data_IF_921162262490
#
_entry.id   IF_921162262490
#
_cell.length_a   1.000
_cell.length_b   1.000
_cell.length_c   1.000
_cell.angle_alpha   90.00
_cell.angle_beta   90.00
_cell.angle_gamma   90.00
#
_symmetry.space_group_name_H-M   'P 1'
#
loop_
_entity.id
_entity.type
_entity.pdbx_description
1 polymer ?
#
# COMPACT_ATOMS: atom_id res chain seq x y z
N UNK A 1 -6.57 -16.54 0.08
CA UNK A 1 -6.89 -16.72 -1.62
C UNK A 1 -6.64 -15.65 -2.66
N UNK A 2 -6.26 -15.65 -3.44
CA UNK A 2 -6.13 -14.34 -4.28
C UNK A 2 -6.36 -14.95 -6.06
N UNK A 3 -7.38 -14.17 -6.35
CA UNK A 3 -7.55 -14.99 -7.43
C UNK A 3 -7.23 -14.10 -8.85
N UNK A 4 -6.37 -12.80 -8.31
CA UNK A 4 -5.66 -12.16 -9.56
C UNK A 4 -4.47 -12.67 -10.24
N UNK A 5 -3.93 -11.78 -11.34
CA UNK A 5 -3.84 -12.45 -12.28
C UNK A 5 -1.97 -12.89 -12.55
N UNK A 6 -1.66 -13.14 -11.37
CA UNK A 6 -0.04 -13.39 -11.76
C UNK A 6 0.22 -14.48 -10.28
N UNK A 7 1.53 -15.37 -10.45
CA UNK A 7 1.75 -15.99 -9.74
C UNK A 7 2.59 -15.23 -8.62
N UNK A 8 2.86 -15.24 -7.35
CA UNK A 8 3.66 -14.59 -6.64
C UNK A 8 3.73 -15.74 -4.89
N UNK A 9 4.52 -15.17 -4.82
CA UNK A 9 4.83 -16.06 -3.15
C UNK A 9 5.64 -14.79 -2.24
N UNK A 10 6.01 -15.59 -0.77
CA UNK A 10 6.78 -14.74 -0.06
C UNK A 10 7.71 -13.70 -0.65
N UNK A 11 8.73 -14.31 -1.64
CA UNK A 11 9.94 -13.86 -1.69
C UNK A 11 9.66 -12.88 -2.59
N UNK A 12 8.59 -13.01 -3.73
CA UNK A 12 8.51 -11.72 -4.67
C UNK A 12 8.60 -10.47 -5.02
N UNK A 13 8.32 -9.78 -3.11
CA UNK A 13 8.64 -8.80 -3.68
C UNK A 13 10.11 -8.06 -2.99
N UNK A 14 10.87 -8.89 -2.47
CA UNK A 14 12.31 -8.72 -2.98
C UNK A 14 13.21 -8.67 -4.09
N UNK A 15 12.28 -9.62 -5.21
CA UNK A 15 12.87 -9.61 -6.23
C UNK A 15 12.26 -8.85 -7.77
N UNK A 16 11.23 -8.80 -7.87
CA UNK A 16 10.78 -7.88 -8.54
C UNK A 16 9.22 -7.13 -7.99
N UNK A 17 8.91 -5.72 -8.46
CA UNK A 17 7.70 -4.96 -8.26
C UNK A 17 6.80 -5.62 -8.50
N UNK A 18 5.66 -5.80 -7.23
CA UNK A 18 4.27 -6.39 -6.87
C UNK A 18 3.40 -5.59 -6.12
N UNK A 19 2.30 -5.31 -6.69
CA UNK A 19 0.99 -4.41 -5.51
C UNK A 19 0.79 -4.38 -4.98
N UNK A 20 0.14 -3.56 -3.75
CA UNK A 20 0.18 -3.53 -2.23
C UNK A 20 -0.33 -4.28 -1.46
N UNK A 21 -1.52 -5.07 -2.28
CA UNK A 21 -1.96 -5.99 -1.68
C UNK A 21 -1.73 -7.36 -1.42
N UNK A 22 -1.08 -7.94 -2.94
CA UNK A 22 0.15 -9.18 -2.38
C UNK A 22 1.70 -8.63 -2.00
N UNK A 23 1.75 -7.60 -1.80
CA UNK A 23 3.16 -7.24 -0.90
C UNK A 23 2.51 -7.63 0.34
N UNK A 24 1.26 -7.11 0.90
CA UNK A 24 0.83 -7.17 2.19
C UNK A 24 0.70 -8.77 2.75
N UNK A 25 0.17 -9.43 1.45
CA UNK A 25 -0.35 -11.07 1.72
C UNK A 25 1.13 -11.85 2.10
N UNK A 26 2.10 -11.34 1.17
CA UNK A 26 3.66 -11.65 0.57
C UNK A 26 4.37 -11.56 2.19
N UNK A 27 4.09 -10.94 2.99
CA UNK A 27 4.79 -10.26 4.12
C UNK A 27 4.24 -10.82 5.54
N UNK A 28 2.51 -10.77 5.48
CA UNK A 28 1.98 -11.02 6.84
C UNK A 28 2.19 -12.80 6.62
N UNK A 29 2.13 -13.49 5.74
CA UNK A 29 1.61 -14.86 5.86
C UNK A 29 2.85 -15.60 6.25
N UNK A 30 4.61 -14.86 6.17
CA UNK A 30 5.47 -15.85 7.27
C UNK A 30 4.86 -15.69 8.68
N UNK A 31 4.85 -14.01 8.95
CA UNK A 31 4.71 -13.58 9.94
C UNK A 31 3.81 -14.21 10.80
N UNK A 32 2.38 -14.97 10.15
CA UNK A 32 1.47 -15.66 10.82
C UNK A 32 2.02 -17.22 11.42
N UNK A 33 2.52 -17.40 10.32
CA UNK A 33 3.88 -19.16 10.20
C UNK A 33 4.09 -19.32 11.65
N UNK A 34 5.44 -17.78 11.76
CA UNK A 34 5.71 -17.68 13.41
C UNK A 34 5.36 -17.58 14.75
N UNK A 35 4.14 -17.38 14.35
CA UNK A 35 2.87 -17.55 15.18
C UNK A 35 2.50 -18.89 15.45
N UNK A 36 2.83 -20.07 14.83
CA UNK A 36 1.97 -21.08 14.70
C UNK A 36 1.07 -21.40 13.69
N UNK A 37 0.63 -20.56 13.43
CA UNK A 37 -0.30 -20.46 11.73
C UNK A 37 0.02 -21.82 11.12
N UNK A 38 -0.28 -22.72 10.17
CA UNK A 38 -0.45 -23.45 8.92
C UNK A 38 -1.09 -22.21 7.73
N UNK A 39 -0.22 -21.68 6.91
CA UNK A 39 -0.51 -21.10 6.35
C UNK A 39 -0.69 -21.31 4.57
N UNK A 40 -1.74 -21.39 4.17
CA UNK A 40 -1.13 -21.89 2.75
C UNK A 40 -1.90 -19.91 1.81
N UNK A 41 -1.30 -19.92 0.99
CA UNK A 41 -1.30 -18.57 0.09
C UNK A 41 -1.62 -19.95 -1.49
N UNK A 42 -2.90 -19.26 -1.58
CA UNK A 42 -3.20 -19.56 -2.57
C UNK A 42 -3.78 -18.87 -3.83
N UNK A 43 -2.78 -18.62 -5.26
CA UNK A 43 -3.19 -17.89 -6.21
C UNK A 43 -2.70 -18.54 -8.03
N UNK A 44 -2.18 -17.82 -8.58
CA UNK A 44 -2.19 -18.45 -10.06
C UNK A 44 -0.88 -18.96 -9.88
N UNK A 45 0.16 -19.67 -8.42
CA UNK A 45 1.67 -20.02 -8.83
C UNK A 45 0.89 -21.65 -9.62
N UNK A 46 2.10 -21.90 -10.61
CA UNK A 46 2.11 -22.95 -11.41
C UNK A 46 2.09 -24.28 -10.92
N UNK A 47 3.20 -24.62 -9.51
CA UNK A 47 2.97 -25.10 -9.08
C UNK A 47 3.60 -25.31 -7.39
N UNK A 48 2.91 -26.73 -6.39
CA UNK A 48 3.12 -26.00 -5.25
C UNK A 48 4.55 -25.95 -4.31
N UNK A 49 4.43 -25.26 -3.93
CA UNK A 49 5.84 -25.03 -2.90
C UNK A 49 5.90 -24.40 -1.92
N UNK A 50 6.76 -24.15 -1.10
CA UNK A 50 7.47 -23.83 0.39
C UNK A 50 8.40 -22.56 0.35
N UNK A 51 7.49 -21.67 0.95
CA UNK A 51 8.52 -20.11 0.98
C UNK A 51 8.46 -19.52 1.91
N UNK A 52 9.26 -19.69 2.61
CA UNK A 52 9.21 -18.87 3.79
C UNK A 52 8.36 -19.58 5.22
N UNK A 53 8.21 -21.25 4.97
CA UNK A 53 6.98 -21.79 5.65
C UNK A 53 5.98 -21.75 5.42
N UNK A 54 5.40 -20.75 4.83
CA UNK A 54 4.41 -20.70 3.76
C UNK A 54 4.20 -21.84 2.62
N UNK A 55 3.03 -22.47 2.36
CA UNK A 55 2.36 -23.47 1.43
C UNK A 55 1.93 -22.63 0.54
N UNK A 56 2.67 -22.27 -0.91
CA UNK A 56 2.27 -21.55 -2.13
C UNK A 56 1.23 -22.27 -2.86
N UNK A 57 0.17 -22.52 -3.45
CA UNK A 57 -0.66 -23.17 -4.23
C UNK A 57 -0.81 -23.20 -5.22
N UNK A 58 -1.53 -23.63 -6.50
CA UNK A 58 -1.99 -23.20 -7.26
C UNK A 58 -3.67 -23.23 -7.09
N UNK A 59 -4.44 -21.55 -7.47
CA UNK A 59 -5.69 -21.76 -6.84
C UNK A 59 -6.48 -22.98 -7.75
N UNK A 60 -6.18 -23.13 -8.90
CA UNK A 60 -6.72 -24.21 -9.69
C UNK A 60 -6.12 -25.47 -9.61
N UNK A 61 -6.90 -26.28 -9.19
CA UNK A 61 -6.37 -28.15 -9.09
C UNK A 61 -5.48 -27.70 -7.63
N UNK A 62 -6.01 -26.99 -6.89
CA UNK A 62 -5.48 -27.32 -5.68
C UNK A 62 -5.75 -27.90 -4.62
N UNK A 63 -4.62 -28.82 -4.29
CA UNK A 63 -4.53 -30.55 -3.49
C UNK A 63 -5.90 -30.68 -2.65
N UNK A 64 -6.28 -31.83 -2.94
CA UNK A 64 -7.29 -32.17 -2.17
C UNK A 64 -7.08 -31.77 -0.59
N UNK A 65 -8.45 -31.48 -0.02
CA UNK A 65 -8.19 -31.32 1.83
C UNK A 65 -7.76 -30.17 2.09
N UNK A 66 -7.09 -29.15 1.06
CA UNK A 66 -6.72 -27.60 1.48
C UNK A 66 -7.59 -26.70 2.33
N UNK A 67 -8.47 -26.82 1.71
CA UNK A 67 -9.81 -25.99 1.89
C UNK A 67 -10.93 -26.80 2.72
N UNK A 68 -10.82 -28.14 3.04
CA UNK A 68 -11.93 -28.91 3.92
C UNK A 68 -10.80 -28.68 5.16
N UNK A 69 -9.47 -29.12 5.42
CA UNK A 69 -9.01 -28.52 6.58
C UNK A 69 -8.57 -27.11 7.11
N UNK A 70 -8.95 -25.68 6.33
CA UNK A 70 -9.01 -24.73 6.60
C UNK A 70 -9.92 -24.52 7.66
N UNK A 71 -9.26 -23.65 8.62
CA UNK A 71 -10.15 -23.19 9.93
C UNK A 71 -11.02 -22.05 9.34
N UNK A 72 -10.01 -20.96 8.41
CA UNK A 72 -10.34 -19.59 8.09
C UNK A 72 -9.90 -19.28 6.25
N UNK A 73 -10.91 -19.20 5.41
CA UNK A 73 -10.03 -18.59 4.20
C UNK A 73 -10.09 -17.43 3.95
N UNK A 74 -9.10 -16.48 3.87
CA UNK A 74 -9.28 -14.91 3.50
C UNK A 74 -9.30 -15.11 2.35
N UNK A 75 -10.12 -13.91 1.61
CA UNK A 75 -10.37 -13.58 0.36
C UNK A 75 -9.42 -12.42 0.03
N UNK A 76 -8.63 -12.29 -0.71
CA UNK A 76 -7.76 -10.85 -0.35
C UNK A 76 -7.93 -10.13 -2.19
N UNK A 77 -8.40 -8.87 -1.82
CA UNK A 77 -8.49 -8.05 -2.77
C UNK A 77 -10.01 -7.90 -3.18
N UNK A 78 -10.19 -9.01 -3.89
CA UNK A 78 -11.86 -9.33 -4.61
C UNK A 78 -12.65 -11.01 -4.49
N UNK A 79 -13.49 -10.81 -4.52
CA UNK A 79 -14.29 -12.02 -4.48
C UNK A 79 -15.02 -12.33 -6.26
N UNK A 80 -15.75 -13.26 -6.21
CA UNK A 80 -16.47 -13.32 -7.61
C UNK A 80 -17.42 -13.72 -6.74
N UNK A 81 -18.41 -13.28 -6.78
CA UNK A 81 -20.04 -13.63 -6.28
C UNK A 81 -20.25 -15.28 -6.55
N UNK A 82 -20.53 -15.37 -7.86
CA UNK A 82 -21.08 -16.64 -8.03
C UNK A 82 -19.86 -17.84 -7.36
N UNK A 83 -18.64 -17.57 -7.28
CA UNK A 83 -17.75 -18.42 -6.91
C UNK A 83 -17.37 -18.89 -5.56
N UNK A 84 -18.00 -17.80 -4.78
CA UNK A 84 -17.91 -17.46 -3.35
C UNK A 84 -18.63 -18.63 -2.36
N UNK A 85 -20.25 -19.26 -2.78
CA UNK A 85 -20.76 -20.26 -2.63
C UNK A 85 -20.13 -21.15 -2.80
N UNK A 86 -20.17 -21.63 -3.99
CA UNK A 86 -19.11 -22.64 -4.75
C UNK A 86 -17.87 -23.24 -3.59
N UNK A 87 -17.60 -22.25 -3.47
CA UNK A 87 -16.15 -22.72 -2.65
C UNK A 87 -16.35 -22.76 -0.95
N UNK A 88 -17.06 -21.80 -0.45
CA UNK A 88 -17.49 -21.93 1.12
C UNK A 88 -17.96 -23.51 1.10
N UNK A 89 -18.86 -23.80 0.03
CA UNK A 89 -19.21 -25.81 0.11
C UNK A 89 -17.91 -26.53 0.02
N UNK A 90 -16.97 -26.13 -0.49
CA UNK A 90 -15.73 -27.01 -0.55
C UNK A 90 -15.11 -26.93 0.55
N UNK A 91 -15.24 -26.37 1.64
CA UNK A 91 -14.70 -25.55 2.67
C UNK A 91 -15.48 -26.81 4.10
N UNK A 92 -14.73 -26.96 5.12
CA UNK A 92 -15.02 -27.36 6.54
C UNK A 92 -16.62 -26.37 6.92
N UNK A 93 -17.56 -27.38 7.45
CA UNK A 93 -18.73 -26.41 7.39
C UNK A 93 -18.34 -25.12 8.60
N UNK A 94 -17.49 -25.31 9.67
CA UNK A 94 -17.29 -24.06 10.76
C UNK A 94 -16.29 -23.26 9.98
N UNK A 95 -15.27 -23.36 8.90
CA UNK A 95 -14.46 -22.40 8.62
C UNK A 95 -14.74 -20.80 7.82
N UNK A 96 -14.44 -19.88 8.89
CA UNK A 96 -14.38 -18.50 8.38
C UNK A 96 -14.45 -17.84 7.40
N UNK A 97 -15.22 -17.11 6.72
CA UNK A 97 -14.86 -16.69 5.17
C UNK A 97 -14.63 -14.96 5.76
N UNK A 98 -13.61 -14.68 5.36
CA UNK A 98 -12.88 -13.32 5.92
C UNK A 98 -12.69 -12.67 4.45
N UNK A 99 -12.87 -11.52 4.28
CA UNK A 99 -12.42 -10.46 3.02
C UNK A 99 -11.57 -9.57 3.53
N UNK A 100 -10.49 -9.74 3.03
CA UNK A 100 -9.13 -8.90 3.23
C UNK A 100 -9.04 -7.54 2.16
N UNK A 101 -9.83 -6.14 1.57
CA UNK A 101 -9.73 -5.95 0.52
C UNK A 101 -8.96 -4.50 0.89
N UNK A 102 -8.51 -4.27 0.15
CA UNK A 102 -7.75 -2.78 -0.27
C UNK A 102 -8.45 -1.94 -0.80
N UNK A 103 -9.84 -2.44 -1.58
CA UNK A 103 -10.86 -1.63 -2.20
C UNK A 103 -11.68 -0.48 -1.85
N UNK A 104 -11.96 0.78 -2.20
CA UNK A 104 -12.95 1.97 -1.67
C UNK A 104 -14.17 1.13 -1.93
N UNK A 105 -15.11 1.40 -1.17
CA UNK A 105 -16.69 1.18 -1.75
C UNK A 105 -17.18 1.42 -2.82
N UNK A 106 -16.74 1.99 -3.60
CA UNK A 106 -17.31 2.27 -5.19
C UNK A 106 -16.58 1.64 -6.13
N UNK A 107 -15.31 0.66 -5.89
CA UNK A 107 -14.93 -0.12 -6.73
C UNK A 107 -16.05 -1.61 -7.10
N UNK A 108 -15.60 -1.62 -8.29
CA UNK A 108 -16.40 -2.84 -9.20
C UNK A 108 -15.98 -3.91 -8.43
N UNK A 109 -15.12 -4.20 -7.71
CA UNK A 109 -14.65 -5.39 -7.54
C UNK A 109 -14.85 -5.74 -5.99
N UNK A 110 -15.99 -4.66 -5.72
CA UNK A 110 -16.24 -5.05 -3.96
C UNK A 110 -18.06 -4.59 -4.11
N UNK A 111 -18.69 -4.19 -5.12
CA UNK A 111 -20.15 -3.94 -5.82
C UNK A 111 -20.77 -5.19 -5.33
N UNK A 112 -20.19 -6.50 -5.29
CA UNK A 112 -21.23 -7.84 -4.39
C UNK A 112 -22.05 -7.37 -3.32
N UNK A 113 -21.16 -6.62 -2.71
CA UNK A 113 -21.50 -6.71 -1.12
C UNK A 113 -22.58 -5.49 -1.00
N UNK A 114 -23.36 -5.10 -2.01
CA UNK A 114 -24.92 -4.60 -1.99
C UNK A 114 -25.77 -5.38 -1.77
N UNK A 115 -25.10 -6.72 -2.20
CA UNK A 115 -26.60 -7.84 -1.78
C UNK A 115 -26.17 -8.96 -0.71
N UNK A 116 -27.41 -8.71 0.42
CA UNK A 116 -27.68 -9.11 1.31
C UNK A 116 -26.94 -10.75 1.42
N UNK A 117 -27.33 -11.50 0.23
CA UNK A 117 -27.53 -13.20 0.22
C UNK A 117 -25.54 -13.26 0.31
N UNK A 118 -24.67 -12.10 -0.53
CA UNK A 118 -23.45 -12.01 -0.82
C UNK A 118 -22.59 -11.67 0.51
N UNK A 119 -23.07 -11.03 1.28
CA UNK A 119 -22.59 -10.67 2.98
C UNK A 119 -23.04 -11.75 3.85
N UNK A 120 -23.96 -12.35 3.63
CA UNK A 120 -24.02 -13.69 4.08
C UNK A 120 -23.38 -14.47 4.24
N UNK A 121 -22.63 -14.96 3.12
CA UNK A 121 -21.51 -15.79 2.42
C UNK A 121 -20.04 -15.34 3.47
N UNK A 122 -19.74 -14.32 3.86
CA UNK A 122 -18.91 -13.34 4.91
C UNK A 122 -18.87 -13.97 5.95
N UNK A 123 -17.65 -13.91 6.93
CA UNK A 123 -18.19 -14.31 8.46
C UNK A 123 -17.46 -13.05 8.69
N UNK A 124 -16.66 -12.59 8.60
CA UNK A 124 -15.82 -11.18 8.85
C UNK A 124 -15.12 -10.38 7.74
N UNK A 125 -14.94 -8.68 7.97
CA UNK A 125 -14.32 -8.20 7.11
C UNK A 125 -13.10 -7.65 7.69
N UNK A 126 -12.14 -7.80 6.96
CA UNK A 126 -10.83 -7.19 7.45
C UNK A 126 -10.25 -5.61 6.54
N UNK A 127 -10.41 -4.51 7.32
CA UNK A 127 -10.15 -3.50 6.60
C UNK A 127 -9.27 -2.72 7.17
N UNK A 128 -8.32 -1.92 6.20
CA UNK A 128 -6.78 -1.40 6.77
C UNK A 128 -7.15 -0.09 6.79
N UNK A 129 -8.33 0.59 7.27
CA UNK A 129 -8.37 1.76 8.09
C UNK A 129 -9.80 1.94 8.51
N UNK A 130 -9.67 2.58 9.31
CA UNK A 130 -11.47 3.25 9.71
C UNK A 130 -11.82 4.14 8.83
N UNK A 131 -11.29 4.60 8.24
CA UNK A 131 -11.82 5.51 7.06
C UNK A 131 -12.55 4.64 6.03
N UNK A 132 -11.68 3.38 5.45
CA UNK A 132 -12.75 2.11 5.02
C UNK A 132 -13.75 1.82 5.65
N UNK A 133 -13.54 1.83 6.90
CA UNK A 133 -14.78 0.95 7.78
C UNK A 133 -15.76 1.90 7.60
N UNK A 134 -15.86 3.02 7.68
CA UNK A 134 -17.05 3.10 7.78
C UNK A 134 -17.66 3.70 6.83
N UNK A 135 -16.81 4.02 5.18
CA UNK A 135 -17.40 3.65 3.37
C UNK A 135 -18.45 2.38 3.95
N UNK A 136 -17.38 1.64 3.78
CA UNK A 136 -18.51 0.24 4.06
C UNK A 136 -19.21 0.05 4.83
N UNK A 137 -19.39 0.45 5.83
CA UNK A 137 -20.93 0.23 6.92
C UNK A 137 -22.14 1.24 6.18
N UNK A 138 -21.35 2.56 5.97
CA UNK A 138 -22.67 3.74 5.54
C UNK A 138 -22.89 3.10 3.78
N UNK A 139 -22.45 2.64 2.72
CA UNK A 139 -22.50 2.07 1.52
C UNK A 139 -22.84 0.95 1.41
N UNK A 140 -22.67 -0.04 2.54
CA UNK A 140 -23.12 -1.40 1.86
C UNK A 140 -23.88 -2.37 3.40
N UNK A 141 -24.14 -1.35 4.72
CA UNK A 141 -25.10 -1.82 5.82
C UNK A 141 -23.93 -2.69 6.70
N UNK A 142 -22.97 -2.58 6.51
CA UNK A 142 -22.36 -3.97 7.19
C UNK A 142 -22.16 -3.73 8.53
N UNK A 143 -22.32 -4.77 9.04
CA UNK A 143 -22.52 -4.89 10.56
C UNK A 143 -21.15 -4.62 11.30
N UNK A 144 -20.50 -3.62 12.22
CA UNK A 144 -19.51 -3.04 13.22
C UNK A 144 -18.70 -4.50 13.62
N UNK A 145 -19.48 -4.72 13.98
CA UNK A 145 -19.27 -6.17 15.26
C UNK A 145 -18.34 -7.15 14.30
N UNK A 146 -18.77 -7.75 12.83
CA UNK A 146 -17.93 -8.10 11.98
C UNK A 146 -16.49 -7.25 11.28
N UNK A 147 -16.21 -6.53 11.43
CA UNK A 147 -15.19 -5.68 11.16
C UNK A 147 -13.83 -5.50 12.06
N UNK A 148 -13.05 -6.11 11.19
CA UNK A 148 -11.41 -5.92 11.69
C UNK A 148 -10.67 -4.77 11.78
N UNK A 149 -10.27 -3.89 12.20
CA UNK A 149 -9.29 -3.06 11.57
C UNK A 149 -7.56 -3.48 11.44
N UNK A 150 -7.42 -3.74 10.50
CA UNK A 150 -6.26 -4.44 10.18
C UNK A 150 -5.44 -3.67 9.61
N UNK A 151 -4.46 -2.86 9.99
CA UNK A 151 -3.83 -2.02 8.83
C UNK A 151 -2.91 -2.52 7.99
N UNK A 152 -2.31 -2.52 7.37
CA UNK A 152 -1.20 -2.48 6.20
C UNK A 152 0.43 -1.80 7.27
N UNK A 153 1.49 -2.37 7.04
CA UNK A 153 2.43 -2.09 7.43
C UNK A 153 3.84 -2.39 6.05
N UNK A 154 4.73 -1.34 6.82
CA UNK A 154 6.23 -1.48 5.51
C UNK A 154 6.70 -2.18 5.21
N UNK A 155 6.93 -2.79 4.10
CA UNK A 155 8.18 -4.19 4.04
C UNK A 155 9.01 -4.27 4.77
N UNK A 156 9.62 -5.39 5.05
CA UNK A 156 11.37 -5.63 6.13
C UNK A 156 12.39 -4.92 5.21
N UNK A 157 12.35 -4.87 4.06
CA UNK A 157 13.13 -3.58 3.49
C UNK A 157 13.62 -2.14 4.04
N UNK A 158 12.26 -1.90 4.53
CA UNK A 158 12.21 -0.29 4.80
C UNK A 158 12.25 -0.67 6.49
N UNK A 159 12.31 -1.40 7.41
CA UNK A 159 12.86 -1.23 8.55
C UNK A 159 14.41 -1.18 9.04
N UNK A 160 14.57 -0.58 9.74
CA UNK A 160 15.85 -0.59 10.24
C UNK A 160 16.95 0.47 8.71
N UNK A 161 16.22 1.27 8.14
CA UNK A 161 17.25 1.90 7.24
C UNK A 161 18.32 3.08 7.81
N UNK A 162 18.30 3.16 9.33
CA UNK A 162 19.09 4.58 9.32
C UNK A 162 19.99 3.96 10.29
N UNK A 163 19.64 2.46 11.26
CA UNK A 163 20.39 1.24 12.70
C UNK A 163 20.50 2.64 13.81
N UNK A 164 19.78 3.58 13.47
CA UNK A 164 20.05 4.09 14.93
C UNK A 164 20.79 6.10 14.63
N UNK A 165 21.00 5.81 12.89
CA UNK A 165 22.18 7.10 12.73
C UNK A 165 21.37 8.19 12.13
N UNK A 166 21.67 9.45 12.18
CA UNK A 166 20.64 10.68 11.56
C UNK A 166 20.49 10.50 10.38
N UNK A 167 19.27 10.83 10.26
CA UNK A 167 18.60 10.84 8.94
C UNK A 167 18.90 12.02 8.05
N UNK A 168 18.98 13.40 8.08
CA UNK A 168 19.95 14.10 7.42
C UNK A 168 21.12 14.24 6.54
N UNK A 169 21.91 13.57 7.07
CA UNK A 169 23.25 12.93 6.14
C UNK A 169 23.41 12.35 5.22
N UNK A 170 22.08 11.21 5.00
CA UNK A 170 21.88 10.11 4.20
C UNK A 170 20.92 10.95 3.03
N UNK A 171 20.67 11.80 3.10
CA UNK A 171 19.54 13.34 2.14
C UNK A 171 20.71 14.02 1.81
N UNK A 172 21.77 14.29 2.03
CA UNK A 172 22.63 15.65 1.48
C UNK A 172 22.74 15.68 0.34
N UNK A 173 22.87 17.18 -0.61
CA UNK A 173 22.72 17.11 -1.49
C UNK A 173 21.38 17.86 -2.41
N UNK A 174 20.75 17.79 -3.88
CA UNK A 174 20.05 18.53 -4.05
C UNK A 174 18.81 17.94 -3.60
N UNK A 175 17.48 18.60 -3.69
CA UNK A 175 16.21 18.14 -2.41
C UNK A 175 15.61 17.15 -3.71
N UNK A 176 15.98 15.61 -3.88
CA UNK A 176 15.04 15.03 -4.19
C UNK A 176 13.57 14.31 -3.69
N UNK A 177 12.79 15.09 -4.55
CA UNK A 177 11.04 14.38 -4.73
C UNK A 177 11.15 13.06 -5.13
N UNK A 178 10.60 12.13 -4.55
CA UNK A 178 10.30 10.66 -5.45
C UNK A 178 8.41 10.71 -5.08
N UNK A 179 8.16 9.97 -6.68
CA UNK A 179 6.49 9.41 -6.69
C UNK A 179 6.66 8.05 -6.91
N UNK A 180 6.12 7.55 -6.20
CA UNK A 180 5.85 5.96 -5.87
C UNK A 180 4.78 5.12 -5.73
N UNK A 181 3.94 5.79 -6.45
CA UNK A 181 2.52 5.30 -6.79
C UNK A 181 2.05 4.93 -8.13
N UNK A 182 1.15 4.36 -8.27
CA UNK A 182 0.47 4.26 -9.60
C UNK A 182 -0.08 4.98 -10.43
N UNK A 183 0.38 5.72 -11.55
CA UNK A 183 0.29 6.68 -12.51
C UNK A 183 -1.03 7.22 -12.57
N UNK A 184 -1.94 6.88 -12.33
CA UNK A 184 -3.72 7.61 -12.14
C UNK A 184 -3.86 7.70 -10.63
N UNK A 185 -2.96 8.10 -9.78
CA UNK A 185 -3.77 8.61 -8.39
C UNK A 185 -2.34 10.29 -8.12
N UNK A 186 -2.34 10.77 -9.27
CA UNK A 186 -2.03 12.36 -9.41
C UNK A 186 -0.64 12.30 -10.27
N UNK A 187 0.10 11.26 -10.42
CA UNK A 187 1.35 11.44 -11.19
C UNK A 187 1.02 12.67 -12.51
N UNK A 188 0.02 13.01 -13.41
CA UNK A 188 -0.02 14.10 -13.93
C UNK A 188 -0.22 15.57 -13.59
N UNK A 189 -0.24 15.29 -12.05
CA UNK A 189 -0.34 16.78 -11.28
C UNK A 189 0.65 16.90 -10.88
N UNK A 190 1.61 15.69 -10.35
CA UNK A 190 3.08 16.22 -10.07
C UNK A 190 3.85 16.86 -11.11
N UNK A 191 3.26 16.41 -12.47
CA UNK A 191 4.48 16.85 -13.61
C UNK A 191 3.65 18.06 -13.65
N UNK A 192 2.71 18.70 -13.35
CA UNK A 192 2.29 20.20 -14.39
C UNK A 192 2.81 20.77 -13.23
N UNK A 193 2.88 20.33 -11.55
CA UNK A 193 3.66 21.56 -10.30
C UNK A 193 5.13 21.17 -10.12
N UNK A 194 6.01 20.28 -10.87
CA UNK A 194 6.98 19.99 -10.75
C UNK A 194 8.32 21.12 -11.48
N UNK A 195 7.78 21.84 -12.42
CA UNK A 195 8.21 23.31 -12.95
C UNK A 195 8.00 24.51 -12.45
N UNK A 196 7.38 24.58 -11.44
CA UNK A 196 7.03 25.32 -10.73
C UNK A 196 7.81 25.30 -9.50
N UNK A 197 8.14 23.97 -9.22
CA UNK A 197 8.80 24.05 -7.98
C UNK A 197 10.44 23.88 -8.69
N UNK A 198 10.79 23.67 -9.34
CA UNK A 198 11.95 23.69 -10.30
C UNK A 198 12.41 25.47 -9.78
N UNK A 199 11.29 26.21 -10.58
CA UNK A 199 12.02 27.56 -10.50
C UNK A 199 12.21 28.30 -9.82
N UNK A 200 11.59 27.98 -7.92
CA UNK A 200 12.36 28.31 -7.08
C UNK A 200 13.06 27.30 -6.57
N UNK A 201 13.26 26.03 -6.57
CA UNK A 201 14.47 25.03 -6.36
C UNK A 201 15.14 24.56 -7.40
N UNK A 202 16.45 25.21 -8.00
CA UNK A 202 16.48 25.26 -9.34
C UNK A 202 17.53 23.71 -8.84
N UNK A 203 17.62 23.03 -8.29
CA UNK A 203 18.60 22.03 -8.43
C UNK A 203 17.55 20.75 -7.76
N UNK A 204 16.05 21.42 -7.82
CA UNK A 204 15.38 19.99 -7.15
C UNK A 204 15.24 19.00 -8.55
N UNK A 205 15.17 17.74 -7.76
CA UNK A 205 15.16 16.67 -8.47
C UNK A 205 13.79 15.77 -8.30
N UNK A 206 13.40 14.99 -9.86
CA UNK A 206 12.28 14.17 -9.48
C UNK A 206 12.45 12.75 -9.95
N UNK A 207 12.58 11.93 -8.93
CA UNK A 207 12.10 10.52 -9.26
C UNK A 207 11.38 9.61 -9.40
N UNK A 208 11.01 8.92 -10.48
CA UNK A 208 9.47 8.80 -10.55
C UNK A 208 9.33 6.94 -10.87
N UNK A 209 9.23 6.26 -9.51
CA UNK A 209 8.90 5.03 -9.50
C UNK A 209 7.83 4.55 -9.31
N UNK A 210 6.91 4.24 -10.88
CA UNK A 210 5.61 4.33 -11.35
C UNK A 210 5.31 3.20 -12.42
N UNK A 211 4.59 2.78 -12.37
CA UNK A 211 3.89 1.77 -13.79
C UNK A 211 2.84 1.17 -13.38
N UNK A 212 2.12 0.29 -14.20
CA UNK A 212 0.92 -0.25 -14.51
C UNK A 212 1.60 -1.85 -14.75
N UNK A 213 2.96 -1.85 -14.34
CA UNK A 213 3.09 -3.50 -14.37
C UNK A 213 3.19 -4.24 -13.28
N UNK A 214 2.63 -3.42 -11.94
CA UNK A 214 2.43 -4.14 -10.95
C UNK A 214 1.48 -4.54 -10.45
N UNK A 215 0.24 -4.35 -12.02
CA UNK A 215 -1.11 -5.15 -11.78
C UNK A 215 -1.01 -6.21 -13.35
N UNK A 216 0.19 -6.17 -14.13
CA UNK A 216 0.30 -6.66 -15.18
C UNK A 216 -0.50 -6.42 -16.29
N UNK A 217 -0.44 -5.45 -16.50
CA UNK A 217 -1.19 -4.51 -17.49
C UNK A 217 -0.28 -4.61 -18.97
N UNK A 218 -0.76 -5.11 -19.69
CA UNK A 218 0.28 -5.72 -21.25
C UNK A 218 0.41 -4.02 -21.76
N UNK A 219 -0.83 -3.62 -21.92
CA UNK A 219 -1.04 -2.34 -22.58
C UNK A 219 -0.98 -0.82 -21.62
N UNK A 220 -0.03 -0.50 -21.71
CA UNK A 220 -0.41 0.96 -20.48
C UNK A 220 -0.78 1.72 -20.87
N UNK A 221 -2.22 2.57 -20.32
CA UNK A 221 -3.05 3.42 -21.27
C UNK A 221 -1.72 5.35 -20.59
N UNK A 222 -1.49 4.90 -19.63
CA UNK A 222 -0.60 5.94 -18.89
C UNK A 222 1.11 6.15 -19.64
N UNK A 223 1.41 5.44 -20.78
CA UNK A 223 2.28 5.35 -21.78
C UNK A 223 2.74 7.12 -21.95
N UNK A 224 1.93 7.24 -22.75
CA UNK A 224 2.10 9.16 -22.50
C UNK A 224 2.43 9.82 -22.01
N UNK A 225 1.81 9.68 -19.95
CA UNK A 225 2.55 10.41 -18.77
C UNK A 225 4.09 10.02 -18.83
N UNK A 226 4.25 8.72 -19.19
CA UNK A 226 5.50 8.55 -18.47
C UNK A 226 6.60 9.24 -19.51
N UNK A 227 6.30 9.30 -21.18
CA UNK A 227 7.21 10.10 -22.12
C UNK A 227 6.96 11.63 -21.63
N UNK A 228 6.17 12.20 -21.09
CA UNK A 228 5.99 13.47 -20.64
C UNK A 228 7.21 13.61 -19.65
N UNK A 229 7.16 12.62 -18.28
CA UNK A 229 8.04 12.23 -17.60
C UNK A 229 9.57 12.15 -18.22
N UNK A 230 9.97 11.08 -19.03
CA UNK A 230 11.27 11.07 -19.19
C UNK A 230 11.77 12.29 -20.10
N UNK A 231 10.89 13.34 -20.31
CA UNK A 231 11.64 14.51 -21.28
C UNK A 231 11.38 15.66 -20.75
N UNK A 232 11.03 15.70 -19.38
CA UNK A 232 10.83 16.58 -18.55
C UNK A 232 12.06 17.19 -17.36
N UNK A 233 12.72 18.48 -17.60
CA UNK A 233 13.77 18.83 -17.15
C UNK A 233 13.93 18.64 -15.50
N UNK A 234 14.86 17.84 -15.24
CA UNK A 234 14.76 17.46 -13.85
C UNK A 234 14.17 15.91 -13.24
N UNK A 235 13.41 15.54 -14.15
CA UNK A 235 12.93 14.01 -13.65
C UNK A 235 13.69 12.92 -14.17
N UNK A 236 13.81 12.05 -13.53
CA UNK A 236 14.01 10.41 -13.60
C UNK A 236 12.98 9.66 -13.65
N UNK A 237 12.23 8.85 -14.78
CA UNK A 237 12.09 8.05 -14.63
C UNK A 237 12.03 6.86 -14.43
N UNK A 238 12.20 5.75 -13.58
CA UNK A 238 12.69 4.61 -13.34
C UNK A 238 11.27 3.14 -13.59
N UNK A 239 10.24 3.26 -13.30
CA UNK A 239 9.22 2.44 -13.66
C UNK A 239 8.74 1.89 -12.31
N UNK A 240 8.31 0.71 -11.99
CA UNK A 240 8.31 -0.06 -11.12
C UNK A 240 9.33 -0.60 -10.83
N UNK A 241 10.05 -0.65 -9.19
CA UNK A 241 11.25 -1.54 -8.87
C UNK A 241 10.78 -2.22 -7.56
N UNK A 242 11.53 -3.42 -7.09
CA UNK A 242 11.98 -4.29 -6.41
C UNK A 242 11.63 -3.42 -5.22
N UNK A 243 11.10 -3.99 -3.78
CA UNK A 243 11.28 -3.19 -2.46
C UNK A 243 12.71 -3.01 -2.25
N UNK A 244 13.43 -3.90 -2.58
CA UNK A 244 14.85 -3.42 -1.24
C UNK A 244 15.50 -2.01 -2.74
N UNK A 245 15.06 -2.08 -3.57
CA UNK A 245 15.97 -0.96 -4.77
C UNK A 245 15.09 0.14 -3.99
N UNK A 246 13.71 0.13 -3.97
CA UNK A 246 13.22 1.01 -3.37
C UNK A 246 12.98 1.99 -2.29
N UNK A 247 13.78 0.96 -1.09
CA UNK A 247 14.12 1.53 0.15
C UNK A 247 15.37 2.46 0.35
N UNK A 248 16.24 2.06 -0.98
CA UNK A 248 17.48 2.37 -0.72
C UNK A 248 17.13 3.46 -1.41
N UNK A 249 16.57 3.70 -2.33
CA UNK A 249 16.28 4.98 -3.08
C UNK A 249 15.35 6.23 -2.16
N UNK A 250 13.86 5.47 -1.65
CA UNK A 250 13.43 6.26 -0.88
C UNK A 250 15.05 6.98 0.65
N UNK A 251 15.69 6.46 0.92
CA UNK A 251 16.62 6.39 2.05
C UNK A 251 17.33 7.64 1.80
N UNK A 252 17.58 7.91 0.57
CA UNK A 252 18.32 8.95 -0.03
C UNK A 252 17.27 10.37 -0.12
N UNK A 253 15.83 10.17 -0.59
CA UNK A 253 15.25 10.86 -1.04
C UNK A 253 14.42 11.99 -0.11
N UNK A 254 14.94 13.42 -0.23
CA UNK A 254 14.27 14.19 0.69
C UNK A 254 12.48 14.10 0.89
N UNK A 255 11.69 13.61 0.16
CA UNK A 255 9.97 14.30 0.14
C UNK A 255 9.40 13.06 -0.21
N UNK A 256 8.45 12.38 -0.50
CA UNK A 256 7.40 11.92 -1.37
C UNK A 256 6.31 13.37 -1.40
N UNK A 257 6.11 13.18 -3.28
CA UNK A 257 5.77 14.76 -3.28
C UNK A 257 4.28 13.53 -4.03
N UNK A 258 3.19 13.53 -3.57
CA UNK A 258 2.30 13.10 -3.81
C UNK A 258 1.12 13.39 -4.09
N UNK A 259 0.48 14.03 -5.02
CA UNK A 259 -0.40 15.37 -5.04
C UNK A 259 -1.65 14.79 -5.67
N UNK A 260 -1.79 13.30 -4.53
CA UNK A 260 -2.86 12.25 -5.04
C UNK A 260 -4.30 12.80 -5.27
N UNK A 261 -5.34 12.41 -6.46
CA UNK A 261 -6.46 12.39 -6.35
C UNK A 261 -7.44 11.19 -6.20
N UNK A 262 -7.16 9.83 -5.81
CA UNK A 262 -7.61 8.54 -5.53
C UNK A 262 -7.76 8.53 -4.12
N UNK A 263 -9.09 8.45 -3.67
CA UNK A 263 -9.68 7.86 -2.17
C UNK A 263 -8.75 6.38 -1.98
N UNK A 264 -7.57 6.73 -1.12
CA UNK A 264 -6.54 5.06 -0.40
C UNK A 264 -7.58 5.24 0.41
N UNK A 265 -7.38 3.83 0.70
CA UNK A 265 -7.97 3.18 1.78
C UNK A 265 -7.23 2.95 3.07
N UNK A 266 -5.35 3.05 2.62
CA UNK A 266 -4.27 3.02 3.31
C UNK A 266 -3.01 2.28 2.59
N UNK A 267 -2.33 3.85 2.45
CA UNK A 267 -1.12 3.91 1.13
C UNK A 267 0.10 3.63 2.02
N UNK A 268 0.59 2.23 1.70
CA UNK A 268 1.51 1.63 1.91
C UNK A 268 2.82 2.44 1.59
N UNK A 269 2.42 3.26 0.34
CA UNK A 269 3.89 4.30 -0.36
C UNK A 269 4.16 4.94 0.61
N UNK A 270 3.08 5.92 0.98
CA UNK A 270 3.34 6.73 2.07
C UNK A 270 3.96 6.39 3.61
N UNK A 271 3.58 4.95 3.97
CA UNK A 271 4.40 4.02 5.44
C UNK A 271 6.06 4.13 4.63
N UNK A 272 5.90 3.70 3.49
CA UNK A 272 7.43 3.81 3.14
C UNK A 272 8.28 4.62 2.97
N UNK A 273 7.35 5.46 2.58
CA UNK A 273 8.59 7.43 3.15
C UNK A 273 8.36 7.80 4.05
N UNK A 274 7.85 7.89 5.24
CA UNK A 274 7.68 7.92 6.36
C UNK A 274 8.68 6.76 6.76
N UNK A 275 8.78 5.79 6.88
CA UNK A 275 10.02 4.92 7.48
C UNK A 275 11.46 5.32 6.79
N UNK A 276 11.64 5.73 5.57
CA UNK A 276 12.90 6.23 5.12
C UNK A 276 13.07 7.67 5.33
N UNK A 277 12.18 8.45 6.34
CA UNK A 277 12.46 9.38 6.98
C UNK A 277 12.24 11.05 6.01
N UNK A 278 11.29 10.47 4.63
CA UNK A 278 11.11 11.40 3.68
C UNK A 278 10.19 12.32 4.44
N UNK A 279 10.26 13.66 4.02
CA UNK A 279 9.36 13.75 4.22
C UNK A 279 7.56 13.66 3.53
N UNK A 280 6.37 14.23 3.87
CA UNK A 280 5.74 13.92 2.78
C UNK A 280 4.77 14.94 2.85
N UNK A 281 4.34 15.19 1.37
CA UNK A 281 2.87 16.31 1.02
C UNK A 281 2.26 15.63 0.07
N UNK A 282 0.94 15.38 0.27
CA UNK A 282 0.09 14.37 -0.16
C UNK A 282 -1.34 15.36 0.09
N UNK A 283 -2.24 15.24 -0.88
CA UNK A 283 -3.62 16.00 -0.75
C UNK A 283 -4.93 14.95 0.57
N UNK A 284 -5.39 15.85 0.97
CA UNK A 284 -6.07 15.38 2.05
C UNK A 284 -7.20 14.99 1.81
N UNK A 285 -7.14 13.38 1.24
CA UNK A 285 -8.16 12.30 0.52
C UNK A 285 -8.21 11.10 1.31
N UNK A 286 -9.47 10.40 1.17
CA UNK A 286 -9.20 9.35 1.82
C UNK A 286 -9.25 9.04 3.00
N UNK A 287 -8.33 8.07 3.66
CA UNK A 287 -7.31 6.97 4.87
C UNK A 287 -5.95 8.14 5.08
N UNK A 288 -5.57 8.92 3.65
CA UNK A 288 -4.34 9.65 3.83
C UNK A 288 -4.48 10.24 5.52
N UNK A 289 -4.86 10.71 5.86
CA UNK A 289 -4.76 11.69 7.27
C UNK A 289 -4.30 10.80 8.08
N UNK A 290 -5.58 9.73 8.05
CA UNK A 290 -4.78 8.22 9.37
C UNK A 290 -3.83 7.84 9.14
N UNK A 291 -3.40 7.54 7.84
CA UNK A 291 -2.05 6.81 7.63
C UNK A 291 -1.23 7.19 7.96
N UNK A 292 -1.06 9.12 7.61
CA UNK A 292 0.22 9.86 8.29
C UNK A 292 0.27 10.11 9.41
N UNK A 293 -0.87 9.91 10.53
CA UNK A 293 -0.59 9.64 12.02
C UNK A 293 -0.37 11.52 12.43
N UNK A 294 -0.67 12.99 11.83
CA UNK A 294 0.03 13.56 11.79
C UNK A 294 1.55 14.08 11.44
N UNK A 295 2.20 13.57 11.06
CA UNK A 295 3.85 13.39 10.69
C UNK A 295 4.00 14.07 9.06
N UNK A 296 2.47 13.76 8.59
CA UNK A 296 2.39 14.70 6.89
C UNK A 296 2.12 15.67 6.37
N UNK A 297 2.39 16.46 5.63
CA UNK A 297 1.58 17.89 5.00
C UNK A 297 0.69 17.86 3.84
N UNK A 298 -0.72 17.77 4.20
CA UNK A 298 -2.15 17.79 3.75
C UNK A 298 -2.45 19.40 2.55
N UNK A 299 -2.38 18.99 1.81
CA UNK A 299 -2.73 20.00 1.12
C UNK A 299 -4.85 19.77 0.42
N UNK A 300 -5.59 20.88 0.23
CA UNK A 300 -6.91 20.64 -0.02
C UNK A 300 -7.20 19.73 -2.05
N UNK A 301 -7.79 18.61 -2.07
CA UNK A 301 -8.30 18.29 -3.40
C UNK A 301 -9.06 19.18 -3.79
N UNK A 302 -8.13 20.03 -4.95
CA UNK A 302 -9.06 20.25 -5.53
C UNK A 302 -9.36 20.01 -7.35
N UNK A 303 -10.85 20.11 -7.66
CA UNK A 303 -10.98 19.55 -8.98
C UNK A 303 -10.24 20.28 -10.28
N UNK A 304 -9.66 20.98 -10.24
CA UNK A 304 -9.21 22.21 -11.02
C UNK A 304 -7.62 21.45 -11.02
N UNK A 305 -6.89 20.99 -12.33
CA UNK A 305 -5.58 20.64 -12.07
C UNK A 305 -4.55 21.24 -11.76
N UNK A 306 -4.54 22.21 -12.26
CA UNK A 306 -3.88 23.35 -12.41
C UNK A 306 -3.62 24.06 -11.05
N UNK A 307 -4.82 24.45 -10.04
CA UNK A 307 -4.91 24.98 -9.06
C UNK A 307 -4.43 23.97 -8.06
N UNK A 308 -4.67 22.68 -8.55
CA UNK A 308 -4.45 21.53 -7.64
C UNK A 308 -2.80 21.50 -7.54
N UNK A 309 -2.53 21.77 -8.36
CA UNK A 309 -0.82 21.69 -8.97
C UNK A 309 -0.22 22.79 -8.40
N UNK A 310 -0.74 23.84 -8.49
CA UNK A 310 0.01 25.26 -7.78
C UNK A 310 -0.55 25.03 -5.94
N UNK A 311 -0.98 25.06 -5.84
CA UNK A 311 -1.42 24.44 -3.84
C UNK A 311 -0.14 23.81 -3.59
N UNK A 312 -0.41 22.74 -4.07
CA UNK A 312 0.27 21.66 -3.85
C UNK A 312 2.33 21.89 -4.18
N UNK A 313 2.28 22.61 -5.24
CA UNK A 313 3.79 23.36 -5.81
C UNK A 313 4.16 23.82 -4.50
N UNK A 314 3.56 25.19 -3.38
CA UNK A 314 3.80 26.16 -3.02
C UNK A 314 4.03 25.55 -1.66
N UNK A 315 3.41 24.42 -1.12
CA UNK A 315 3.45 23.09 -0.12
C UNK A 315 5.01 23.21 -0.34
N UNK A 316 5.17 22.43 -1.36
CA UNK A 316 6.71 21.48 -1.10
C UNK A 316 7.56 22.97 -1.00
N UNK A 317 6.82 24.17 -1.49
CA UNK A 317 8.86 25.10 -1.44
C UNK A 317 8.57 25.42 -0.48
N UNK A 318 7.74 25.55 0.66
CA UNK A 318 7.61 26.31 1.79
C UNK A 318 8.00 24.99 2.73
N UNK A 319 8.04 23.64 2.47
CA UNK A 319 8.72 22.31 3.49
C UNK A 319 10.05 22.70 2.98
N UNK A 320 10.77 22.60 1.49
CA UNK A 320 12.16 22.94 1.22
C UNK A 320 12.63 23.90 1.95
N UNK A 321 12.10 25.28 2.13
CA UNK A 321 12.62 26.26 2.90
C UNK A 321 12.92 25.97 4.02
N UNK A 322 11.61 25.59 4.77
CA UNK A 322 11.58 25.43 6.28
C UNK A 322 12.67 24.13 6.76
N UNK A 323 13.10 23.17 5.80
CA UNK A 323 13.86 22.41 6.41
C UNK A 323 15.53 23.14 6.50
N UNK A 324 16.17 23.61 5.35
CA UNK A 324 16.80 24.85 5.39
C UNK A 324 17.24 25.77 6.52
N UNK A 325 16.09 25.98 7.19
CA UNK A 325 15.95 27.26 8.05
C UNK A 325 16.19 26.82 9.70
N UNK A 326 15.36 25.55 9.17
CA UNK A 326 15.77 24.68 10.70
C UNK A 326 15.86 23.26 10.37
N UNK A 327 17.57 22.98 10.08
CA UNK A 327 17.71 21.44 10.24
C UNK A 327 17.59 20.46 11.29
N UNK A 328 17.83 21.01 12.65
CA UNK A 328 17.54 20.29 13.90
C UNK A 328 16.56 20.10 14.03
N UNK A 329 15.19 20.79 14.31
CA UNK A 329 14.19 20.19 13.75
C UNK A 329 13.57 19.64 13.00
N UNK A 330 13.81 20.13 11.91
CA UNK A 330 14.05 18.32 10.93
C UNK A 330 14.18 16.95 10.80
N UNK A 331 15.48 16.92 11.43
CA UNK A 331 16.09 16.28 11.89
C UNK A 331 14.89 15.42 13.32
N UNK A 332 14.77 16.02 14.52
CA UNK A 332 14.06 15.34 15.06
C UNK A 332 12.57 15.29 14.69
N UNK A 333 11.93 16.06 13.61
CA UNK A 333 10.55 15.36 13.25
C UNK A 333 10.71 14.17 12.53
N UNK A 334 11.20 14.12 11.50
CA UNK A 334 11.71 12.69 10.72
C UNK A 334 12.34 11.67 11.68
N UNK A 335 13.08 11.36 12.78
CA UNK A 335 13.49 10.79 13.32
C UNK A 335 12.53 10.07 14.36
N UNK A 336 11.27 11.12 14.75
CA UNK A 336 10.03 10.76 15.41
C UNK A 336 9.31 10.04 14.47
N UNK A 337 8.77 10.75 13.05
CA UNK A 337 8.20 9.92 11.89
C UNK A 337 8.97 8.67 11.99
N UNK A 338 10.08 8.14 11.74
CA UNK A 338 10.99 6.84 11.24
C UNK A 338 10.38 6.13 12.67
N UNK A 339 10.12 6.89 14.09
CA UNK A 339 10.46 5.78 15.10
C UNK A 339 8.59 5.45 15.75
N UNK A 340 8.00 6.35 14.57
CA UNK A 340 6.51 5.78 14.50
C UNK A 340 6.09 4.76 14.06
N UNK A 341 6.44 4.58 13.26
CA UNK A 341 6.47 3.79 11.71
C UNK A 341 6.58 2.30 11.76
N UNK A 342 7.84 2.22 12.45
CA UNK A 342 8.89 1.08 12.75
C UNK A 342 8.33 0.56 13.79
N UNK A 343 7.76 1.29 14.77
CA UNK A 343 6.77 0.80 16.29
C UNK A 343 5.36 0.59 15.66
N UNK A 344 4.75 0.90 14.72
CA UNK A 344 3.11 0.58 14.75
C UNK A 344 3.05 0.24 13.37
N UNK A 345 3.63 0.13 12.30
CA UNK A 345 3.52 -0.38 10.82
C UNK A 345 4.38 -1.29 10.31
N UNK A 346 4.25 -2.23 11.44
CA UNK A 346 5.58 -3.65 11.13
C UNK A 346 4.16 -4.71 10.93
N UNK A 347 5.25 -5.91 10.09
CA UNK A 347 4.31 -6.97 9.68
C UNK A 347 4.37 -7.68 11.29
N UNK A 348 4.89 -8.34 12.12
CA UNK A 348 5.09 -8.85 13.56
C UNK A 348 3.80 -8.48 14.55
N UNK A 349 3.62 -7.32 14.67
CA UNK A 349 2.78 -6.65 15.16
C UNK A 349 1.31 -6.91 14.59
N UNK A 350 1.13 -6.70 12.77
CA UNK A 350 0.03 -7.16 12.19
C UNK A 350 -0.24 -8.90 12.19
N UNK A 351 0.28 -9.33 12.23
CA UNK A 351 0.42 -11.14 12.30
C UNK A 351 -0.36 -11.62 13.92
N UNK A 352 0.31 -10.73 15.15
CA UNK A 352 -0.70 -10.88 16.14
C UNK A 352 -1.91 -10.51 16.05
N UNK A 353 -2.27 -8.89 15.73
CA UNK A 353 -3.29 -8.59 15.70
C UNK A 353 -4.24 -9.33 14.66
N UNK A 354 -4.02 -9.78 13.66
CA UNK A 354 -4.88 -10.57 13.07
C UNK A 354 -4.97 -12.37 13.67
N UNK A 355 -4.20 -12.79 13.90
CA UNK A 355 -4.09 -14.25 14.97
C UNK A 355 -5.11 -13.58 16.31
N UNK A 356 -4.94 -12.65 17.06
CA UNK A 356 -6.02 -12.50 17.84
C UNK A 356 -7.56 -11.72 17.59
N UNK A 357 -7.49 -11.40 16.62
CA UNK A 357 -8.83 -11.33 15.73
C UNK A 357 -9.42 -12.52 15.59
N UNK A 358 -8.61 -13.30 14.64
CA UNK A 358 -9.42 -14.14 14.08
C UNK A 358 -9.53 -15.39 15.08
N UNK A 359 -8.57 -15.71 16.25
CA UNK A 359 -9.38 -15.87 17.76
C UNK A 359 -10.97 -15.87 17.86
N UNK A 360 -10.83 -14.23 17.80
CA UNK A 360 -12.04 -13.98 17.87
C UNK A 360 -13.42 -14.28 17.48
N UNK A 361 -12.94 -14.62 16.26
CA UNK A 361 -14.71 -14.66 15.20
C UNK A 361 -14.56 -16.17 15.44
N UNK A 362 -14.33 -16.90 16.53
CA UNK A 362 -14.32 -18.44 16.70
C UNK A 362 -15.97 -18.77 17.70
#
# INVERSE_FOLDING_TARGET
MDATAWPYDPDTPFGRPLGGSQSAACYLAPELVKLGHRVTLANRADEPRVVRGVRCQPIRGMEDGVLRNADCVVHLSDFVDSYLAELKAQCHPDARQILWTGHAHDRAAVAGLAQSEIQSLIDGFAMVSEWQAACYCQAFGLDPARIGILRNAVGPAFVDLFSGEPILPAKEGPPTLCYTSTPFRGLDRLLIAFPRIRAAVPDARLEIYSSMAVYNVLLDPHEPLYDAARTSCGVTYHGSVAQPVLAQALRRATMLAYPNTFAETSCIAMMEAMAAGCAVVTSDVGALPETGAGFIDLTPPLADADAHAEAFADRVIQLLAARQADPAGTEARMQAQVAYVVAENNWPRRAEQWSAWLSGLA
#
